data_IF_316133945136
#
_entry.id   IF_316133945136
#
_cell.length_a   1.000
_cell.length_b   1.000
_cell.length_c   1.000
_cell.angle_alpha   90.00
_cell.angle_beta   90.00
_cell.angle_gamma   90.00
#
_symmetry.space_group_name_H-M   'P 1'
#
loop_
_entity.id
_entity.type
_entity.pdbx_description
1 polymer ?
#
# COMPACT_ATOMS: atom_id res chain seq x y z
N UNK A 1 4.01 -12.28 -9.42
CA UNK A 1 4.71 -11.41 -10.40
C UNK A 1 6.05 -10.94 -9.80
N UNK A 2 6.03 -10.55 -8.57
CA UNK A 2 7.24 -10.07 -7.85
C UNK A 2 7.99 -11.24 -7.20
N UNK A 3 9.19 -11.02 -6.75
CA UNK A 3 9.94 -12.13 -6.10
C UNK A 3 8.97 -12.84 -5.15
N UNK A 4 9.20 -14.10 -4.90
CA UNK A 4 8.26 -14.84 -3.99
C UNK A 4 8.06 -14.02 -2.72
N UNK A 5 6.96 -14.21 -2.06
CA UNK A 5 6.68 -13.41 -0.83
C UNK A 5 7.94 -13.36 0.04
N UNK A 6 8.64 -12.24 0.08
CA UNK A 6 9.87 -12.09 0.89
C UNK A 6 9.56 -11.67 2.33
N UNK A 7 10.36 -12.08 3.27
CA UNK A 7 10.10 -11.69 4.68
C UNK A 7 10.30 -10.18 4.83
N UNK A 8 11.05 -9.75 5.81
CA UNK A 8 11.28 -8.29 5.99
C UNK A 8 11.77 -7.70 4.67
N UNK A 9 11.25 -6.56 4.29
CA UNK A 9 11.68 -5.94 3.00
C UNK A 9 12.88 -5.02 3.24
N UNK A 10 13.07 -4.05 2.38
CA UNK A 10 14.23 -3.13 2.53
C UNK A 10 13.77 -1.67 2.66
N UNK A 11 14.71 -0.76 2.64
CA UNK A 11 14.38 0.68 2.76
C UNK A 11 14.94 1.44 1.56
N UNK A 12 14.33 2.54 1.20
CA UNK A 12 14.85 3.33 0.03
C UNK A 12 14.74 4.83 0.34
N UNK A 13 15.61 5.61 -0.25
CA UNK A 13 15.56 7.08 0.00
C UNK A 13 14.90 7.75 -1.20
N UNK A 14 13.98 8.64 -0.98
CA UNK A 14 13.29 9.34 -2.10
C UNK A 14 13.34 10.84 -1.91
N UNK A 15 13.23 11.60 -2.96
CA UNK A 15 13.26 13.08 -2.81
C UNK A 15 11.86 13.60 -2.53
N UNK A 16 11.51 13.77 -1.29
CA UNK A 16 10.15 14.27 -0.94
C UNK A 16 10.14 14.70 0.51
N UNK A 17 9.37 15.70 0.85
CA UNK A 17 9.34 16.16 2.27
C UNK A 17 8.60 15.11 3.12
N UNK A 18 8.88 15.06 4.39
CA UNK A 18 8.20 14.07 5.27
C UNK A 18 6.69 14.31 5.22
N UNK A 19 6.29 15.56 5.28
CA UNK A 19 4.83 15.87 5.24
C UNK A 19 4.25 15.32 3.94
N UNK A 20 5.00 15.38 2.87
CA UNK A 20 4.50 14.86 1.58
C UNK A 20 4.24 13.36 1.69
N UNK A 21 5.09 12.64 2.37
CA UNK A 21 4.90 11.17 2.50
C UNK A 21 3.50 10.86 3.06
N UNK A 22 3.19 11.36 4.20
CA UNK A 22 1.86 11.07 4.80
C UNK A 22 0.77 11.79 3.99
N UNK A 23 1.06 12.96 3.51
CA UNK A 23 0.05 13.72 2.72
C UNK A 23 -0.24 13.04 1.37
N UNK A 24 0.78 12.54 0.71
CA UNK A 24 0.55 11.90 -0.61
C UNK A 24 -0.43 10.73 -0.48
N UNK A 25 -0.28 9.90 0.51
CA UNK A 25 -1.22 8.75 0.64
C UNK A 25 -2.65 9.29 0.78
N UNK A 26 -2.82 10.28 1.61
CA UNK A 26 -4.16 10.85 1.83
C UNK A 26 -4.51 11.87 0.73
N UNK A 27 -3.53 12.38 0.04
CA UNK A 27 -3.83 13.39 -1.03
C UNK A 27 -4.59 12.72 -2.18
N UNK A 28 -4.01 11.72 -2.78
CA UNK A 28 -4.69 11.03 -3.92
C UNK A 28 -3.75 10.00 -4.54
N UNK A 29 -3.66 8.85 -3.94
CA UNK A 29 -2.78 7.75 -4.45
C UNK A 29 -3.06 7.38 -5.91
N UNK A 30 -4.22 7.74 -6.41
CA UNK A 30 -4.55 7.41 -7.82
C UNK A 30 -3.59 8.14 -8.75
N UNK A 31 -2.93 9.15 -8.26
CA UNK A 31 -1.97 9.90 -9.12
C UNK A 31 -0.90 8.95 -9.67
N UNK A 32 -0.57 7.92 -8.95
CA UNK A 32 0.47 6.97 -9.44
C UNK A 32 0.07 5.53 -9.12
N UNK A 33 -1.17 5.29 -8.79
CA UNK A 33 -1.59 3.90 -8.47
C UNK A 33 -1.57 3.03 -9.74
N UNK A 34 -1.90 3.58 -10.88
CA UNK A 34 -1.92 2.83 -12.16
C UNK A 34 -0.57 2.92 -12.90
N UNK A 35 0.17 1.83 -12.97
CA UNK A 35 1.48 1.81 -13.67
C UNK A 35 1.33 1.63 -15.19
N UNK A 36 0.81 0.51 -15.60
CA UNK A 36 0.63 0.27 -17.07
C UNK A 36 -0.51 -0.73 -17.25
N UNK A 37 -0.34 -1.93 -16.79
CA UNK A 37 -1.41 -2.95 -16.92
C UNK A 37 -1.84 -3.38 -15.52
N UNK A 38 -3.12 -3.45 -15.28
CA UNK A 38 -3.61 -3.85 -13.92
C UNK A 38 -4.50 -5.08 -14.02
N UNK A 39 -4.29 -6.05 -13.17
CA UNK A 39 -5.15 -7.27 -13.21
C UNK A 39 -6.60 -6.88 -12.96
N UNK A 40 -6.82 -5.85 -12.21
CA UNK A 40 -8.22 -5.41 -11.92
C UNK A 40 -8.94 -5.12 -13.24
N UNK A 41 -10.16 -5.53 -13.36
CA UNK A 41 -10.90 -5.28 -14.63
C UNK A 41 -10.93 -3.77 -14.90
N UNK A 42 -11.01 -2.97 -13.88
CA UNK A 42 -11.03 -1.49 -14.09
C UNK A 42 -9.88 -0.85 -13.29
N UNK A 43 -9.20 0.09 -13.87
CA UNK A 43 -8.07 0.75 -13.16
C UNK A 43 -8.61 1.65 -12.05
N UNK A 44 -8.01 1.60 -10.89
CA UNK A 44 -8.48 2.46 -9.77
C UNK A 44 -8.30 3.94 -10.15
N UNK A 45 -9.23 4.77 -9.76
CA UNK A 45 -9.12 6.21 -10.11
C UNK A 45 -9.38 7.08 -8.87
N UNK A 46 -10.42 6.80 -8.13
CA UNK A 46 -10.72 7.61 -6.92
C UNK A 46 -10.34 6.83 -5.66
N UNK A 47 -9.97 7.52 -4.61
CA UNK A 47 -9.59 6.82 -3.36
C UNK A 47 -10.02 7.64 -2.14
N UNK A 48 -10.57 7.00 -1.15
CA UNK A 48 -10.98 7.73 0.08
C UNK A 48 -10.93 6.76 1.26
N UNK A 49 -10.23 7.11 2.30
CA UNK A 49 -10.14 6.19 3.48
C UNK A 49 -9.99 7.00 4.77
N UNK A 50 -10.50 6.47 5.85
CA UNK A 50 -10.36 7.17 7.17
C UNK A 50 -9.07 6.68 7.84
N UNK A 51 -8.06 7.51 7.97
CA UNK A 51 -6.76 7.11 8.58
C UNK A 51 -6.81 6.99 10.11
N UNK A 52 -7.04 5.81 10.61
CA UNK A 52 -7.08 5.62 12.09
C UNK A 52 -6.88 4.12 12.37
N UNK A 53 -6.84 3.73 13.61
CA UNK A 53 -6.66 2.28 13.91
C UNK A 53 -8.00 1.58 13.71
N UNK A 54 -8.04 0.58 12.87
CA UNK A 54 -9.34 -0.11 12.64
C UNK A 54 -10.18 0.74 11.69
N UNK A 55 -9.56 1.65 11.00
CA UNK A 55 -10.32 2.52 10.05
C UNK A 55 -10.74 1.68 8.84
N UNK A 56 -11.45 2.28 7.92
CA UNK A 56 -11.89 1.51 6.73
C UNK A 56 -11.28 2.13 5.47
N UNK A 57 -10.78 1.32 4.58
CA UNK A 57 -10.16 1.87 3.34
C UNK A 57 -10.95 1.37 2.13
N UNK A 58 -11.34 2.27 1.26
CA UNK A 58 -12.11 1.85 0.06
C UNK A 58 -11.70 2.69 -1.13
N UNK A 59 -11.90 2.19 -2.33
CA UNK A 59 -11.53 2.96 -3.54
C UNK A 59 -12.68 2.90 -4.55
N UNK A 60 -12.74 3.84 -5.45
CA UNK A 60 -13.84 3.80 -6.47
C UNK A 60 -13.27 3.31 -7.79
N UNK A 61 -13.92 2.37 -8.41
CA UNK A 61 -13.41 1.85 -9.71
C UNK A 61 -14.08 2.64 -10.85
N UNK A 62 -13.48 2.66 -12.00
CA UNK A 62 -14.08 3.43 -13.12
C UNK A 62 -15.55 3.03 -13.29
N UNK A 63 -15.85 1.75 -13.20
CA UNK A 63 -17.26 1.30 -13.35
C UNK A 63 -17.65 0.43 -12.15
N UNK A 64 -16.69 -0.05 -11.41
CA UNK A 64 -17.01 -0.92 -10.23
C UNK A 64 -17.31 -0.05 -9.01
N UNK A 65 -18.14 -0.53 -8.13
CA UNK A 65 -18.51 0.24 -6.91
C UNK A 65 -17.27 0.40 -6.01
N UNK A 66 -17.49 0.43 -4.73
CA UNK A 66 -16.36 0.59 -3.77
C UNK A 66 -15.87 -0.78 -3.29
N UNK A 67 -14.59 -1.00 -3.31
CA UNK A 67 -14.02 -2.30 -2.83
C UNK A 67 -12.96 -2.02 -1.77
N UNK A 68 -12.90 -2.80 -0.73
CA UNK A 68 -11.86 -2.56 0.31
C UNK A 68 -10.48 -2.84 -0.29
N UNK A 69 -9.57 -1.93 -0.16
CA UNK A 69 -8.21 -2.14 -0.73
C UNK A 69 -7.23 -2.53 0.39
N UNK A 70 -7.66 -2.46 1.62
CA UNK A 70 -6.76 -2.82 2.74
C UNK A 70 -7.36 -2.32 4.06
N UNK A 71 -6.54 -1.82 4.94
CA UNK A 71 -7.07 -1.30 6.24
C UNK A 71 -6.02 -0.37 6.85
N UNK A 72 -6.09 -0.15 8.13
CA UNK A 72 -5.08 0.73 8.80
C UNK A 72 -4.61 0.08 10.09
N UNK A 73 -3.49 0.51 10.63
CA UNK A 73 -2.97 -0.08 11.88
C UNK A 73 -2.80 1.01 12.94
N UNK A 74 -2.17 2.09 12.58
CA UNK A 74 -1.96 3.19 13.55
C UNK A 74 -1.32 4.39 12.83
N UNK A 75 -1.76 5.58 13.13
CA UNK A 75 -1.18 6.77 12.47
C UNK A 75 -0.26 7.50 13.47
N UNK A 76 1.01 7.55 13.17
CA UNK A 76 1.96 8.24 14.10
C UNK A 76 2.50 9.52 13.44
N UNK A 77 2.25 10.69 14.02
CA UNK A 77 2.72 11.98 13.45
C UNK A 77 4.06 11.82 12.72
N UNK A 78 4.36 12.72 11.80
CA UNK A 78 5.62 12.68 11.02
C UNK A 78 6.74 11.94 11.75
N UNK A 79 6.85 10.66 11.51
CA UNK A 79 7.91 9.88 12.20
C UNK A 79 7.62 8.37 12.04
N UNK A 80 6.39 7.95 12.24
CA UNK A 80 6.10 6.49 12.11
C UNK A 80 4.73 6.28 11.46
N UNK A 81 4.67 5.42 10.48
CA UNK A 81 3.38 5.13 9.80
C UNK A 81 3.15 3.62 9.76
N UNK A 82 2.02 3.16 10.22
CA UNK A 82 1.74 1.69 10.20
C UNK A 82 0.33 1.48 9.65
N UNK A 83 0.14 0.51 8.79
CA UNK A 83 -1.21 0.27 8.25
C UNK A 83 -1.48 -1.23 8.08
N UNK A 84 -2.67 -1.66 8.39
CA UNK A 84 -3.00 -3.10 8.21
C UNK A 84 -3.77 -3.22 6.89
N UNK A 85 -3.46 -4.18 6.07
CA UNK A 85 -4.19 -4.29 4.77
C UNK A 85 -5.17 -5.47 4.79
N UNK A 86 -6.43 -5.19 4.63
CA UNK A 86 -7.44 -6.28 4.63
C UNK A 86 -8.07 -6.36 3.23
N UNK A 87 -7.74 -7.37 2.47
CA UNK A 87 -8.31 -7.50 1.10
C UNK A 87 -8.57 -8.97 0.78
N UNK A 88 -9.38 -9.26 -0.20
CA UNK A 88 -9.67 -10.68 -0.53
C UNK A 88 -8.74 -11.14 -1.67
N UNK A 89 -8.38 -12.39 -1.67
CA UNK A 89 -7.47 -12.90 -2.74
C UNK A 89 -8.15 -12.74 -4.10
N UNK A 90 -9.44 -12.86 -4.15
CA UNK A 90 -10.16 -12.72 -5.44
C UNK A 90 -10.54 -11.25 -5.68
N UNK A 91 -9.81 -10.35 -5.06
CA UNK A 91 -10.13 -8.90 -5.24
C UNK A 91 -11.59 -8.66 -4.87
N UNK A 92 -12.15 -9.51 -4.06
CA UNK A 92 -13.57 -9.33 -3.66
C UNK A 92 -13.63 -8.40 -2.44
N UNK A 93 -13.92 -8.94 -1.29
CA UNK A 93 -13.98 -8.07 -0.07
C UNK A 93 -13.79 -8.95 1.18
N UNK A 94 -13.33 -8.36 2.26
CA UNK A 94 -13.12 -9.14 3.50
C UNK A 94 -13.74 -8.38 4.69
N UNK A 95 -15.00 -8.55 4.93
CA UNK A 95 -15.71 -7.85 6.04
C UNK A 95 -15.01 -8.02 7.39
N UNK A 96 -14.15 -9.00 7.52
CA UNK A 96 -13.45 -9.19 8.82
C UNK A 96 -12.03 -9.66 8.56
N UNK A 97 -11.10 -9.28 9.41
CA UNK A 97 -9.69 -9.71 9.20
C UNK A 97 -9.47 -11.08 9.84
N UNK A 98 -9.45 -12.12 9.06
CA UNK A 98 -9.22 -13.47 9.63
C UNK A 98 -7.72 -13.75 9.65
N UNK A 99 -7.09 -13.60 8.52
CA UNK A 99 -5.62 -13.84 8.44
C UNK A 99 -4.94 -12.60 7.85
N UNK A 100 -5.48 -11.44 8.11
CA UNK A 100 -4.87 -10.20 7.55
C UNK A 100 -3.49 -9.99 8.19
N UNK A 101 -2.59 -9.36 7.47
CA UNK A 101 -1.22 -9.13 8.01
C UNK A 101 -1.02 -7.63 8.26
N UNK A 102 -0.04 -7.27 9.04
CA UNK A 102 0.20 -5.82 9.33
C UNK A 102 1.48 -5.36 8.64
N UNK A 103 1.53 -4.11 8.26
CA UNK A 103 2.73 -3.57 7.58
C UNK A 103 3.36 -2.47 8.43
N UNK A 104 4.66 -2.44 8.53
CA UNK A 104 5.31 -1.37 9.35
C UNK A 104 6.07 -0.41 8.43
N UNK A 105 5.76 0.86 8.51
CA UNK A 105 6.46 1.84 7.64
C UNK A 105 6.93 3.02 8.52
N UNK A 106 8.18 3.38 8.42
CA UNK A 106 8.68 4.52 9.23
C UNK A 106 9.15 5.64 8.30
N UNK A 107 8.74 6.85 8.56
CA UNK A 107 9.18 7.98 7.68
C UNK A 107 9.96 9.00 8.49
N UNK A 108 11.18 9.25 8.12
CA UNK A 108 12.01 10.25 8.85
C UNK A 108 12.73 11.14 7.83
N UNK A 109 12.86 12.42 8.11
CA UNK A 109 13.55 13.37 7.18
C UNK A 109 15.01 12.98 6.92
N UNK A 110 15.40 12.90 5.67
CA UNK A 110 16.80 12.52 5.34
C UNK A 110 17.47 13.65 4.57
N UNK A 111 18.49 14.23 5.13
CA UNK A 111 19.21 15.33 4.42
C UNK A 111 18.24 16.49 4.16
N UNK A 112 18.20 16.96 2.95
CA UNK A 112 17.29 18.09 2.62
C UNK A 112 15.85 17.58 2.51
N UNK A 113 15.08 18.15 1.64
CA UNK A 113 13.66 17.72 1.48
C UNK A 113 13.60 16.21 1.23
N UNK A 114 14.72 15.54 1.20
CA UNK A 114 14.69 14.07 0.94
C UNK A 114 14.29 13.33 2.22
N UNK A 115 13.39 12.40 2.11
CA UNK A 115 12.95 11.63 3.31
C UNK A 115 13.28 10.15 3.09
N UNK A 116 13.75 9.49 4.10
CA UNK A 116 14.10 8.04 3.96
C UNK A 116 13.12 7.22 4.78
N UNK A 117 12.55 6.20 4.18
CA UNK A 117 11.58 5.36 4.94
C UNK A 117 11.95 3.88 4.89
N UNK A 118 11.76 3.20 6.00
CA UNK A 118 12.08 1.74 6.05
C UNK A 118 10.77 0.96 6.04
N UNK A 119 10.55 0.16 5.03
CA UNK A 119 9.29 -0.63 4.95
C UNK A 119 9.62 -2.12 5.09
N UNK A 120 8.97 -2.79 6.01
CA UNK A 120 9.23 -4.25 6.19
C UNK A 120 7.90 -5.00 6.26
N UNK A 121 7.84 -6.14 5.64
CA UNK A 121 6.58 -6.96 5.67
C UNK A 121 6.88 -8.32 6.28
N UNK A 122 6.03 -8.78 7.17
CA UNK A 122 6.27 -10.11 7.77
C UNK A 122 4.96 -10.90 7.89
N UNK A 123 5.03 -12.20 7.74
CA UNK A 123 3.82 -13.05 7.85
C UNK A 123 2.72 -12.61 6.88
N UNK A 124 3.09 -12.05 5.76
CA UNK A 124 2.05 -11.63 4.77
C UNK A 124 1.36 -12.88 4.22
N UNK A 125 2.11 -13.93 4.00
CA UNK A 125 1.52 -15.18 3.46
C UNK A 125 0.47 -15.72 4.42
N UNK A 126 0.54 -15.40 5.68
CA UNK A 126 -0.46 -15.91 6.64
C UNK A 126 -1.85 -15.75 6.03
N UNK A 127 -2.01 -14.80 5.16
CA UNK A 127 -3.33 -14.59 4.53
C UNK A 127 -3.76 -15.88 3.81
N UNK A 128 -2.84 -16.51 3.13
CA UNK A 128 -3.16 -17.78 2.42
C UNK A 128 -4.57 -17.74 1.82
N UNK A 129 -5.09 -16.56 1.61
CA UNK A 129 -6.47 -16.46 1.03
C UNK A 129 -6.36 -16.04 -0.43
N UNK A 130 -5.18 -16.08 -1.00
CA UNK A 130 -5.02 -15.67 -2.42
C UNK A 130 -4.61 -14.21 -2.47
N UNK A 131 -4.27 -13.64 -1.34
CA UNK A 131 -3.85 -12.21 -1.31
C UNK A 131 -2.64 -12.01 -2.22
N UNK A 132 -1.85 -13.03 -2.41
CA UNK A 132 -0.66 -12.90 -3.29
C UNK A 132 -1.10 -12.40 -4.66
N UNK A 133 -2.22 -12.84 -5.14
CA UNK A 133 -2.70 -12.37 -6.47
C UNK A 133 -2.89 -10.85 -6.44
N UNK A 134 -3.39 -10.33 -5.35
CA UNK A 134 -3.58 -8.85 -5.26
C UNK A 134 -2.23 -8.16 -5.41
N UNK A 135 -1.21 -8.70 -4.82
CA UNK A 135 0.14 -8.09 -4.93
C UNK A 135 0.57 -8.07 -6.41
N UNK A 136 0.22 -9.08 -7.15
CA UNK A 136 0.61 -9.13 -8.59
C UNK A 136 0.08 -7.88 -9.31
N UNK A 137 -1.14 -7.50 -9.04
CA UNK A 137 -1.69 -6.30 -9.72
C UNK A 137 -0.94 -5.06 -9.23
N UNK A 138 -0.71 -4.98 -7.95
CA UNK A 138 0.03 -3.81 -7.40
C UNK A 138 1.46 -3.85 -7.93
N UNK A 139 1.95 -5.02 -8.24
CA UNK A 139 3.34 -5.14 -8.75
C UNK A 139 3.38 -4.67 -10.22
N UNK A 140 3.93 -3.51 -10.44
CA UNK A 140 4.01 -2.98 -11.83
C UNK A 140 5.41 -3.29 -12.40
N UNK A 141 5.79 -2.56 -13.42
CA UNK A 141 7.12 -2.75 -14.08
C UNK A 141 8.27 -2.68 -13.08
N UNK A 142 9.32 -3.42 -13.31
CA UNK A 142 10.48 -3.40 -12.37
C UNK A 142 9.99 -3.80 -10.98
N UNK A 143 9.59 -5.04 -10.83
CA UNK A 143 9.07 -5.57 -9.53
C UNK A 143 10.07 -5.38 -8.39
N UNK A 144 9.59 -5.14 -7.20
CA UNK A 144 10.50 -4.94 -6.04
C UNK A 144 9.69 -4.50 -4.83
N UNK A 145 10.35 -4.18 -3.74
CA UNK A 145 9.61 -3.75 -2.52
C UNK A 145 8.65 -2.62 -2.88
N UNK A 146 7.67 -2.38 -2.05
CA UNK A 146 6.69 -1.30 -2.35
C UNK A 146 7.42 0.03 -2.50
N UNK A 147 8.45 0.24 -1.72
CA UNK A 147 9.21 1.51 -1.81
C UNK A 147 9.80 1.67 -3.21
N UNK A 148 10.10 0.58 -3.87
CA UNK A 148 10.70 0.68 -5.24
C UNK A 148 9.73 1.37 -6.21
N UNK A 149 8.54 0.85 -6.35
CA UNK A 149 7.57 1.48 -7.29
C UNK A 149 7.15 2.85 -6.73
N UNK A 150 6.96 2.94 -5.44
CA UNK A 150 6.55 4.24 -4.83
C UNK A 150 7.65 5.29 -5.05
N UNK A 151 8.89 4.92 -4.89
CA UNK A 151 9.99 5.90 -5.08
C UNK A 151 10.09 6.30 -6.56
N UNK A 152 9.93 5.37 -7.45
CA UNK A 152 10.03 5.71 -8.90
C UNK A 152 8.91 6.66 -9.31
N UNK A 153 7.69 6.36 -8.97
CA UNK A 153 6.56 7.26 -9.34
C UNK A 153 6.65 8.55 -8.53
N UNK A 154 7.25 8.49 -7.37
CA UNK A 154 7.35 9.72 -6.53
C UNK A 154 8.57 10.54 -6.96
#
# INVERSE_FOLDING_TARGET
>A
MPEEIPDVRKSVVVAASVEHCFEVFTSRPADWWPPSHVLVKKERAGLAFEPFVGGRYYEWDIDGTEIVWGRILEWDPPHRLAMTWRIDGHWQSVPDDDRASEIEVDFVPNGSGGTRVELAHVKLHRHGDGAWNIHKALDGPSPGETLARFANVI
#
